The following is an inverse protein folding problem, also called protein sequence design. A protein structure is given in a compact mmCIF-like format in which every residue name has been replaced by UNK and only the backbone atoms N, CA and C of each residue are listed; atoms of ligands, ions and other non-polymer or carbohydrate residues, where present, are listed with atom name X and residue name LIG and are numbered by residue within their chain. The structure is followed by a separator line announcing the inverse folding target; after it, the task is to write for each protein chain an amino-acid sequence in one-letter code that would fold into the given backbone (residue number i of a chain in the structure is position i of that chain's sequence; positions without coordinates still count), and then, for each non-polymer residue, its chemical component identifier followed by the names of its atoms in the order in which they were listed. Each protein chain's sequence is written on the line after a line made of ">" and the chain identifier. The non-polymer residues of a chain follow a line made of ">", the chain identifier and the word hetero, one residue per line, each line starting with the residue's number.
data_IF_418431398410
#
_entry.id   IF_418431398410
#
_cell.length_a   1.000
_cell.length_b   1.000
_cell.length_c   1.000
_cell.angle_alpha   90.00
_cell.angle_beta   90.00
_cell.angle_gamma   90.00
#
_symmetry.space_group_name_H-M   'P 1'
#
loop_
_entity.id
_entity.type
_entity.pdbx_description
1 polymer ?
#
# COMPACT_ATOMS: atom_id res chain seq x y z
N UNK A 1 5.64 32.10 8.14
CA UNK A 1 5.08 31.45 9.56
C UNK A 1 3.89 31.69 9.32
N UNK A 2 2.88 30.13 8.90
CA UNK A 2 1.62 30.58 9.02
C UNK A 2 0.44 31.05 10.33
N UNK A 3 -0.29 31.83 10.23
CA UNK A 3 -1.29 32.30 11.36
C UNK A 3 -2.07 31.44 11.87
N UNK A 4 -2.10 30.90 12.86
CA UNK A 4 -2.79 30.53 13.75
C UNK A 4 -3.94 30.82 14.21
N UNK A 5 -5.39 30.08 14.04
CA UNK A 5 -6.67 30.39 13.92
C UNK A 5 -7.14 29.74 15.11
N UNK A 6 -7.91 30.79 15.85
CA UNK A 6 -9.22 29.87 17.06
C UNK A 6 -10.14 29.13 16.34
N UNK A 7 -10.34 27.78 17.36
CA UNK A 7 -11.35 27.02 16.40
C UNK A 7 -12.63 27.35 15.98
N UNK A 8 -13.17 28.29 16.53
CA UNK A 8 -13.90 29.28 15.87
C UNK A 8 -14.02 29.86 14.52
N UNK A 9 -12.64 30.51 14.45
CA UNK A 9 -12.54 30.89 13.30
C UNK A 9 -11.93 30.10 11.95
N UNK A 10 -11.73 28.76 12.32
CA UNK A 10 -11.54 27.83 11.28
C UNK A 10 -12.49 26.89 10.95
N UNK A 11 -13.82 27.64 11.88
CA UNK A 11 -15.31 26.69 11.38
C UNK A 11 -15.53 27.54 10.70
N UNK A 12 -15.73 28.75 11.00
CA UNK A 12 -16.03 30.09 9.96
C UNK A 12 -15.38 29.76 8.29
N UNK A 13 -14.45 29.75 8.74
CA UNK A 13 -13.42 29.92 7.34
C UNK A 13 -13.97 28.59 6.74
N UNK A 14 -14.03 27.53 7.22
CA UNK A 14 -14.13 26.57 6.33
C UNK A 14 -15.85 26.60 5.95
N UNK A 15 -16.54 26.80 6.70
CA UNK A 15 -17.76 26.58 6.14
C UNK A 15 -18.24 28.08 5.01
N UNK A 16 -17.83 29.45 5.22
CA UNK A 16 -17.26 30.09 3.95
C UNK A 16 -16.85 29.83 2.80
N UNK A 17 -15.30 29.12 3.22
CA UNK A 17 -14.37 28.55 2.16
C UNK A 17 -15.84 27.06 1.35
N UNK A 18 -16.35 26.55 2.19
CA UNK A 18 -17.34 24.98 1.20
C UNK A 18 -18.53 25.99 0.91
N UNK A 19 -18.86 26.86 1.09
CA UNK A 19 -20.04 27.93 0.19
C UNK A 19 -19.41 28.70 -0.97
N UNK A 20 -18.28 29.06 -0.95
CA UNK A 20 -17.83 29.98 -1.92
C UNK A 20 -17.76 28.72 -3.31
N UNK A 21 -16.74 28.07 -2.57
CA UNK A 21 -16.61 26.51 -3.63
C UNK A 21 -17.92 25.66 -4.25
N UNK A 22 -19.14 25.73 -3.31
CA UNK A 22 -19.95 24.96 -3.63
C UNK A 22 -20.78 25.97 -5.02
N UNK A 23 -20.82 27.37 -4.53
CA UNK A 23 -20.91 28.28 -6.18
C UNK A 23 -20.08 28.47 -7.08
N UNK A 24 -19.13 27.70 -7.25
CA UNK A 24 -18.18 27.41 -8.01
C UNK A 24 -17.72 28.84 -8.14
N UNK A 25 -17.67 29.50 -7.33
CA UNK A 25 -16.96 31.40 -7.03
C UNK A 25 -15.27 30.96 -6.77
N UNK A 26 -14.80 29.72 -6.32
CA UNK A 26 -13.17 29.59 -6.25
C UNK A 26 -13.25 27.88 -6.56
N UNK A 27 -12.12 28.13 -7.20
CA UNK A 27 -11.46 26.84 -8.25
C UNK A 27 -11.03 25.98 -7.19
N UNK A 28 -10.10 26.66 -6.39
CA UNK A 28 -8.99 26.22 -5.43
C UNK A 28 -8.94 26.44 -4.52
N UNK A 29 -8.70 25.76 -2.95
CA UNK A 29 -8.28 26.54 -1.71
C UNK A 29 -6.95 26.44 -1.76
N UNK A 30 -6.26 26.36 -2.68
CA UNK A 30 -4.70 26.15 -1.78
C UNK A 30 -3.77 27.03 -1.74
N UNK A 31 -3.82 28.57 -2.27
CA UNK A 31 -3.61 29.50 -2.22
C UNK A 31 -3.57 30.14 -0.73
N UNK A 32 -4.96 29.73 0.00
CA UNK A 32 -5.05 30.25 1.49
C UNK A 32 -4.31 29.25 2.56
N UNK A 33 -4.33 28.48 2.24
CA UNK A 33 -3.55 27.80 2.85
C UNK A 33 -1.07 27.51 2.94
N UNK A 34 -1.24 28.80 2.14
CA UNK A 34 0.09 29.05 1.80
C UNK A 34 0.13 29.85 3.35
N UNK A 35 -1.03 30.79 3.95
CA UNK A 35 -1.46 31.84 4.74
C UNK A 35 -1.66 31.29 6.53
N UNK A 36 -2.96 30.65 5.78
CA UNK A 36 -3.46 30.37 7.37
C UNK A 36 -2.96 28.33 7.41
N UNK A 37 -3.20 28.00 8.72
CA UNK A 37 -3.26 26.43 9.07
C UNK A 37 -4.70 26.10 8.81
N UNK A 38 -5.19 25.64 7.64
CA UNK A 38 -6.58 25.16 7.14
C UNK A 38 -6.90 23.85 6.85
N UNK A 39 -7.74 22.81 8.15
CA UNK A 39 -7.63 21.60 8.35
C UNK A 39 -8.45 21.14 6.38
N UNK A 40 -7.80 21.34 5.44
CA UNK A 40 -7.84 20.40 4.68
C UNK A 40 -9.01 18.92 4.24
N UNK A 41 -9.19 18.70 5.75
CA UNK A 41 -9.95 16.93 5.55
C UNK A 41 -11.47 17.03 5.02
N UNK A 42 -11.26 17.15 3.57
CA UNK A 42 -12.44 17.18 3.10
C UNK A 42 -14.01 16.78 3.88
N UNK A 43 -14.53 17.05 4.41
CA UNK A 43 -15.83 16.38 5.80
C UNK A 43 -16.12 14.85 4.82
N UNK A 44 -15.71 13.71 5.43
CA UNK A 44 -16.41 12.28 5.26
C UNK A 44 -17.63 12.28 4.84
N UNK A 45 -17.56 12.43 3.56
CA UNK A 45 -19.10 12.21 2.61
C UNK A 45 -19.50 11.18 3.05
N UNK A 46 -20.45 10.74 4.67
CA UNK A 46 -21.60 10.04 4.76
C UNK A 46 -21.94 9.40 3.43
N UNK A 47 -22.33 10.49 2.63
CA UNK A 47 -23.31 9.79 1.17
C UNK A 47 -22.47 9.36 0.68
N UNK A 48 -20.96 9.56 0.24
CA UNK A 48 -19.91 8.85 -0.99
C UNK A 48 -20.07 7.38 0.28
N UNK A 49 -19.43 7.49 1.26
CA UNK A 49 -18.99 6.31 1.83
C UNK A 49 -20.21 5.06 1.84
N UNK A 50 -21.89 5.87 1.91
CA UNK A 50 -22.93 5.38 2.19
C UNK A 50 -23.06 4.35 0.35
N UNK A 51 -22.63 5.09 -0.45
CA UNK A 51 -22.89 5.20 -2.30
C UNK A 51 -22.12 3.39 -2.42
N UNK A 52 -21.04 4.00 -1.78
CA UNK A 52 -19.54 2.69 -2.22
C UNK A 52 -19.41 1.58 -1.28
N UNK A 53 -20.31 1.77 -0.02
CA UNK A 53 -20.40 0.34 0.51
C UNK A 53 -22.02 -0.13 0.44
N UNK A 54 -22.81 0.64 -0.60
CA UNK A 54 -23.97 0.07 -0.64
C UNK A 54 -23.82 -0.82 -2.40
N UNK A 55 -22.60 -0.41 -2.84
CA UNK A 55 -22.24 -0.75 -4.43
C UNK A 55 -21.76 -1.62 -4.26
N UNK A 56 -20.84 -1.93 -3.00
CA UNK A 56 -20.00 -3.47 -2.95
C UNK A 56 -20.89 -4.68 -2.49
N UNK A 57 -21.85 -3.99 -1.06
CA UNK A 57 -23.11 -5.06 -1.21
C UNK A 57 -23.85 -5.66 -1.92
N UNK A 58 -24.21 -4.58 -3.27
CA UNK A 58 -24.97 -5.05 -4.41
C UNK A 58 -24.15 -5.87 -5.07
N UNK A 59 -22.68 -5.71 -5.27
CA UNK A 59 -21.93 -6.70 -5.99
C UNK A 59 -21.51 -8.21 -5.66
N UNK A 60 -21.42 -7.99 -4.17
CA UNK A 60 -21.40 -9.45 -3.50
C UNK A 60 -22.82 -9.90 -3.41
N UNK A 61 -24.23 -9.17 -3.05
CA UNK A 61 -25.16 -10.09 -3.33
C UNK A 61 -25.31 -10.55 -4.50
N UNK A 62 -25.02 -10.17 -5.52
CA UNK A 62 -25.33 -10.23 -6.75
C UNK A 62 -24.48 -11.74 -7.35
N UNK A 63 -23.02 -11.45 -6.61
CA UNK A 63 -22.31 -12.77 -6.51
C UNK A 63 -22.83 -14.30 -6.05
N UNK A 64 -23.17 -13.22 -5.01
CA UNK A 64 -23.84 -15.17 -4.33
C UNK A 64 -25.18 -15.59 -4.95
N UNK A 65 -25.36 -14.48 -4.79
CA UNK A 65 -27.21 -15.08 -5.91
C UNK A 65 -26.42 -16.26 -7.00
N UNK A 66 -25.98 -15.19 -8.07
CA UNK A 66 -25.42 -16.18 -9.17
C UNK A 66 -24.58 -17.74 -8.43
N UNK A 67 -23.69 -17.39 -7.22
CA UNK A 67 -23.18 -18.90 -7.17
C UNK A 67 -23.80 -19.64 -6.36
N UNK A 68 -25.40 -19.14 -5.57
CA UNK A 68 -26.38 -20.59 -5.30
C UNK A 68 -27.30 -20.94 -6.28
N UNK A 69 -27.43 -20.30 -7.36
CA UNK A 69 -28.04 -20.67 -8.81
C UNK A 69 -26.97 -21.26 -9.46
N UNK A 70 -25.81 -21.53 -9.43
CA UNK A 70 -24.53 -21.64 -10.56
C UNK A 70 -24.95 -23.29 -11.07
N UNK A 71 -25.31 -24.43 -10.22
CA UNK A 71 -25.14 -25.42 -10.70
C UNK A 71 -26.94 -25.69 -11.43
N UNK A 72 -27.35 -24.72 -11.33
CA UNK A 72 -29.21 -24.80 -12.37
C UNK A 72 -28.94 -23.99 -13.53
N UNK A 73 -27.82 -23.16 -13.49
CA UNK A 73 -27.88 -22.27 -14.95
C UNK A 73 -26.94 -23.10 -16.44
N UNK A 74 -27.28 -22.83 -17.38
CA UNK A 74 -26.75 -23.28 -18.76
C UNK A 74 -25.14 -22.48 -18.69
N UNK A 75 -24.11 -22.88 -19.29
CA UNK A 75 -22.68 -22.18 -19.36
C UNK A 75 -23.19 -20.52 -20.22
N UNK A 76 -23.94 -21.18 -20.83
CA UNK A 76 -24.55 -19.96 -21.86
C UNK A 76 -25.27 -18.91 -20.98
N UNK A 77 -26.04 -19.70 -20.56
CA UNK A 77 -26.66 -18.49 -19.38
C UNK A 77 -25.85 -17.45 -18.51
N UNK A 78 -24.86 -18.37 -17.79
CA UNK A 78 -23.96 -17.45 -16.93
C UNK A 78 -22.91 -16.46 -17.91
N UNK A 79 -22.56 -16.73 -18.74
CA UNK A 79 -21.87 -15.78 -19.65
C UNK A 79 -22.53 -14.55 -19.93
N UNK A 80 -23.99 -14.50 -20.23
CA UNK A 80 -25.43 -13.66 -20.87
C UNK A 80 -25.12 -12.91 -19.39
N UNK A 81 -25.36 -13.17 -18.25
CA UNK A 81 -25.76 -12.28 -17.38
C UNK A 81 -24.79 -11.46 -16.85
N UNK A 82 -23.47 -12.12 -16.88
CA UNK A 82 -22.01 -11.66 -16.60
C UNK A 82 -21.99 -10.38 -17.63
N UNK A 83 -21.86 -10.59 -18.81
CA UNK A 83 -21.64 -9.53 -19.98
C UNK A 83 -22.59 -8.59 -19.95
N UNK A 84 -24.04 -9.05 -19.61
CA UNK A 84 -25.45 -7.89 -19.31
C UNK A 84 -24.26 -7.31 -18.55
N UNK A 85 -24.61 -7.06 -17.22
CA UNK A 85 -24.03 -6.91 -15.86
C UNK A 85 -22.96 -5.34 -16.19
N UNK A 86 -21.57 -6.40 -16.81
CA UNK A 86 -20.98 -5.39 -17.52
C UNK A 86 -21.16 -4.31 -18.26
N UNK A 87 -21.36 -4.78 -19.08
CA UNK A 87 -22.31 -3.56 -20.29
C UNK A 87 -23.23 -2.76 -19.57
N UNK A 88 -24.27 -2.82 -18.58
CA UNK A 88 -25.33 -2.06 -18.41
C UNK A 88 -24.36 -1.08 -16.85
N UNK A 89 -23.48 -1.69 -16.30
CA UNK A 89 -22.77 -0.84 -14.99
C UNK A 89 -22.06 0.00 -16.19
N UNK A 90 -21.26 0.05 -16.82
CA UNK A 90 -20.70 0.64 -17.47
C UNK A 90 -21.64 1.99 -18.31
N UNK A 91 -22.20 1.49 -18.90
CA UNK A 91 -23.44 2.68 -19.65
C UNK A 91 -23.99 3.07 -19.18
N UNK A 92 -24.46 2.53 -17.68
CA UNK A 92 -25.23 3.60 -16.39
C UNK A 92 -23.76 4.76 -15.86
N UNK A 93 -22.29 3.86 -15.83
CA UNK A 93 -21.82 4.77 -15.23
C UNK A 93 -21.37 6.04 -16.35
N UNK A 94 -21.29 5.71 -17.99
CA UNK A 94 -20.94 6.87 -18.66
C UNK A 94 -22.24 7.78 -18.74
N UNK A 95 -23.32 7.63 -18.94
CA UNK A 95 -24.55 8.17 -18.37
C UNK A 95 -24.95 9.31 -17.68
N UNK A 96 -24.28 8.56 -16.27
CA UNK A 96 -24.50 9.08 -15.08
C UNK A 96 -23.12 10.34 -14.68
N UNK A 97 -22.14 10.43 -15.44
CA UNK A 97 -20.65 11.09 -15.29
C UNK A 97 -20.90 12.62 -14.89
N UNK A 98 -22.00 13.24 -15.57
CA UNK A 98 -22.66 14.28 -15.44
C UNK A 98 -23.70 15.01 -14.38
N UNK A 99 -24.64 14.28 -14.50
CA UNK A 99 -25.44 14.28 -13.28
C UNK A 99 -25.36 14.10 -12.09
N UNK A 100 -24.70 12.70 -11.59
CA UNK A 100 -24.48 12.26 -10.41
C UNK A 100 -23.19 11.47 -10.55
N UNK A 101 -21.89 12.44 -10.34
CA UNK A 101 -20.71 11.76 -10.70
C UNK A 101 -20.40 10.90 -9.50
N UNK A 102 -20.53 10.81 -8.44
CA UNK A 102 -20.29 9.94 -7.42
C UNK A 102 -21.29 8.79 -7.52
N UNK A 103 -22.60 8.57 -7.99
CA UNK A 103 -23.00 7.29 -8.53
C UNK A 103 -22.59 7.00 -9.53
N UNK A 104 -21.79 7.64 -10.54
CA UNK A 104 -21.53 7.10 -11.83
C UNK A 104 -19.71 6.36 -11.37
N UNK A 105 -19.35 6.76 -10.23
CA UNK A 105 -18.26 6.32 -9.99
C UNK A 105 -18.52 4.53 -9.53
N UNK A 106 -19.39 4.81 -8.22
CA UNK A 106 -20.02 3.58 -7.86
C UNK A 106 -20.48 2.29 -9.34
N UNK A 107 -21.21 3.20 -10.32
CA UNK A 107 -21.21 1.90 -11.16
C UNK A 107 -20.05 1.69 -12.40
N UNK A 108 -19.17 2.30 -12.14
CA UNK A 108 -17.75 2.11 -12.84
C UNK A 108 -16.99 1.04 -11.98
N UNK A 109 -17.33 1.13 -10.55
CA UNK A 109 -16.49 -0.05 -9.49
C UNK A 109 -17.24 -1.16 -9.63
N UNK A 110 -18.31 -0.99 -9.82
CA UNK A 110 -19.43 -2.56 -9.72
C UNK A 110 -19.25 -3.33 -11.59
N UNK A 111 -18.83 -2.71 -12.56
CA UNK A 111 -18.59 -2.67 -13.89
C UNK A 111 -17.37 -3.56 -13.96
N UNK A 112 -16.12 -3.08 -13.03
CA UNK A 112 -15.05 -2.93 -13.00
C UNK A 112 -15.07 -5.23 -11.87
N UNK A 113 -15.37 -4.69 -11.00
CA UNK A 113 -15.80 -6.03 -9.76
C UNK A 113 -16.77 -7.21 -11.18
N UNK A 114 -17.95 -6.71 -11.48
CA UNK A 114 -18.23 -8.07 -12.37
C UNK A 114 -17.58 -8.35 -13.17
N UNK A 115 -16.73 -7.69 -14.02
CA UNK A 115 -15.96 -8.24 -14.82
C UNK A 115 -14.44 -9.30 -14.53
N UNK A 116 -14.12 -9.11 -13.51
CA UNK A 116 -13.49 -9.77 -12.64
C UNK A 116 -13.72 -11.31 -12.47
N UNK A 117 -14.67 -11.02 -11.63
CA UNK A 117 -15.48 -11.87 -11.40
C UNK A 117 -16.12 -12.87 -12.63
N UNK A 118 -16.37 -12.25 -13.42
CA UNK A 118 -16.61 -13.12 -15.01
C UNK A 118 -15.70 -13.80 -15.53
N UNK A 119 -14.06 -13.06 -15.44
CA UNK A 119 -13.20 -13.80 -15.77
C UNK A 119 -12.95 -15.35 -15.51
N UNK A 120 -13.02 -14.95 -13.74
CA UNK A 120 -13.18 -16.26 -13.16
C UNK A 120 -13.98 -17.20 -13.28
N UNK A 121 -15.67 -16.75 -13.54
CA UNK A 121 -16.26 -17.74 -13.40
C UNK A 121 -16.72 -18.18 -15.19
N UNK A 122 -16.30 -17.64 -15.92
CA UNK A 122 -15.71 -17.80 -17.51
C UNK A 122 -14.91 -19.30 -17.32
N UNK A 123 -13.73 -19.23 -17.22
CA UNK A 123 -12.55 -19.97 -16.59
C UNK A 123 -12.94 -21.07 -16.37
N UNK A 124 -13.98 -21.33 -14.97
CA UNK A 124 -14.63 -22.40 -14.74
C UNK A 124 -15.71 -23.00 -15.12
N UNK A 125 -16.60 -22.18 -15.99
CA UNK A 125 -17.79 -22.75 -16.93
C UNK A 125 -17.56 -23.74 -17.81
N UNK A 126 -16.04 -22.96 -18.67
CA UNK A 126 -15.95 -23.36 -20.01
C UNK A 126 -14.25 -24.32 -19.56
N UNK A 127 -14.15 -24.47 -18.55
CA UNK A 127 -12.60 -25.09 -18.39
C UNK A 127 -11.59 -24.99 -18.81
N UNK A 128 -11.73 -23.60 -18.87
CA UNK A 128 -10.47 -22.86 -19.99
C UNK A 128 -8.57 -23.32 -19.22
N UNK A 129 -9.19 -24.19 -18.48
CA UNK A 129 -7.59 -24.41 -17.90
C UNK A 129 -6.62 -23.64 -17.27
N UNK A 130 -7.15 -22.56 -16.97
CA UNK A 130 -6.08 -21.39 -16.63
C UNK A 130 -5.73 -21.55 -15.55
N UNK A 131 -4.46 -20.58 -14.98
CA UNK A 131 -4.28 -20.40 -13.88
C UNK A 131 -4.61 -19.45 -13.12
N UNK A 132 -4.83 -19.50 -11.93
CA UNK A 132 -5.33 -18.38 -11.50
C UNK A 132 -4.45 -16.48 -11.67
N UNK A 133 -3.30 -16.86 -11.99
CA UNK A 133 -2.39 -15.76 -11.81
C UNK A 133 -2.76 -15.17 -13.27
N UNK A 134 -3.30 -15.83 -14.45
CA UNK A 134 -4.11 -15.34 -15.74
C UNK A 134 -5.21 -14.32 -15.46
N UNK A 135 -5.90 -15.17 -14.74
CA UNK A 135 -7.11 -14.51 -14.52
C UNK A 135 -6.70 -12.98 -13.95
N UNK A 136 -5.80 -13.09 -12.90
CA UNK A 136 -5.68 -11.64 -12.07
C UNK A 136 -4.94 -10.59 -13.03
N UNK A 137 -4.51 -11.07 -14.17
CA UNK A 137 -3.47 -10.59 -15.19
C UNK A 137 -4.68 -9.86 -15.99
N UNK A 138 -5.42 -10.58 -16.44
CA UNK A 138 -6.39 -10.42 -17.26
C UNK A 138 -7.43 -9.10 -16.36
N UNK A 139 -8.05 -9.27 -15.30
CA UNK A 139 -8.40 -8.27 -14.43
C UNK A 139 -7.85 -7.52 -14.80
N UNK A 140 -6.73 -7.07 -14.33
CA UNK A 140 -5.80 -6.24 -13.69
C UNK A 140 -5.87 -5.11 -15.29
N UNK A 141 -5.12 -5.64 -16.12
CA UNK A 141 -5.22 -5.36 -17.70
C UNK A 141 -6.71 -4.71 -18.28
N UNK A 142 -7.58 -5.12 -17.91
CA UNK A 142 -9.03 -4.65 -18.32
C UNK A 142 -9.89 -3.68 -17.78
N UNK A 143 -9.09 -3.42 -16.25
CA UNK A 143 -9.41 -2.14 -15.06
C UNK A 143 -8.26 -1.42 -15.34
N UNK A 144 -7.57 -1.26 -16.37
CA UNK A 144 -6.15 -0.42 -16.07
C UNK A 144 -6.76 1.25 -16.74
N UNK A 145 -7.21 0.72 -17.67
CA UNK A 145 -8.00 1.75 -19.05
C UNK A 145 -8.55 2.81 -18.15
N UNK A 146 -9.84 2.12 -17.14
CA UNK A 146 -10.25 2.87 -16.71
C UNK A 146 -10.29 3.40 -15.38
N UNK A 147 -8.80 3.43 -14.80
CA UNK A 147 -8.22 3.74 -13.70
C UNK A 147 -7.06 5.15 -14.36
N UNK A 148 -6.83 5.30 -15.56
CA UNK A 148 -6.37 6.65 -16.19
C UNK A 148 -7.92 7.39 -16.77
N UNK A 149 -9.35 6.83 -17.50
CA UNK A 149 -10.20 8.02 -17.64
C UNK A 149 -10.82 8.36 -16.98
N UNK A 150 -10.91 8.01 -15.31
CA UNK A 150 -11.35 8.27 -13.95
C UNK A 150 -10.87 9.28 -13.47
N UNK A 151 -9.18 9.15 -13.50
CA UNK A 151 -8.13 9.35 -13.10
C UNK A 151 -7.66 8.90 -11.56
N UNK A 152 -8.69 7.76 -11.24
CA UNK A 152 -9.18 7.40 -9.54
C UNK A 152 -8.10 6.60 -9.41
N UNK A 153 -7.55 7.09 -8.35
CA UNK A 153 -6.56 6.69 -6.94
C UNK A 153 -7.35 4.65 -6.59
N UNK A 154 -8.51 4.99 -5.92
CA UNK A 154 -8.98 3.50 -5.80
C UNK A 154 -8.68 2.25 -6.87
N UNK A 155 -9.26 2.66 -8.04
CA UNK A 155 -9.31 1.31 -9.14
C UNK A 155 -7.56 1.49 -9.54
N UNK A 156 -6.88 2.42 -9.37
CA UNK A 156 -5.49 2.21 -9.95
C UNK A 156 -4.59 1.48 -8.73
N UNK A 157 -5.29 1.50 -7.12
CA UNK A 157 -4.82 1.03 -6.03
C UNK A 157 -5.32 -0.70 -6.13
N UNK A 158 -6.42 -0.95 -6.75
CA UNK A 158 -6.85 -2.32 -7.28
C UNK A 158 -6.47 -2.78 -7.97
N UNK A 159 -5.89 -2.11 -9.32
CA UNK A 159 -4.90 -2.65 -10.26
C UNK A 159 -3.47 -2.93 -9.63
N UNK A 160 -2.81 -2.45 -8.27
CA UNK A 160 -1.22 -2.48 -8.03
C UNK A 160 -1.68 -3.64 -7.06
N UNK A 161 -2.93 -4.21 -6.68
CA UNK A 161 -3.26 -5.11 -5.03
C UNK A 161 -3.23 -6.72 -6.57
N UNK A 162 -4.00 -6.33 -7.84
CA UNK A 162 -3.73 -7.30 -8.13
C UNK A 162 -2.92 -7.83 -8.95
N UNK A 163 -1.80 -6.40 -9.19
CA UNK A 163 -0.40 -6.97 -9.94
C UNK A 163 0.27 -7.82 -8.91
N UNK A 164 -0.12 -7.62 -7.59
CA UNK A 164 0.92 -8.13 -6.49
C UNK A 164 0.74 -9.51 -6.35
N UNK A 165 -0.50 -10.04 -6.39
CA UNK A 165 -1.10 -11.15 -6.77
C UNK A 165 -0.64 -12.15 -7.44
N UNK A 166 -0.79 -11.68 -8.73
CA UNK A 166 -0.45 -11.96 -10.16
C UNK A 166 0.81 -12.15 -10.11
N UNK A 167 2.02 -11.14 -9.57
CA UNK A 167 3.52 -11.85 -9.39
C UNK A 167 3.81 -12.99 -8.22
N UNK A 168 3.18 -13.09 -7.64
CA UNK A 168 3.24 -13.95 -6.51
C UNK A 168 2.86 -15.45 -7.05
N UNK A 169 1.42 -15.59 -7.62
CA UNK A 169 1.05 -16.34 -8.24
C UNK A 169 1.95 -17.22 -9.16
N UNK A 170 2.58 -16.25 -9.88
CA UNK A 170 3.54 -16.34 -11.05
C UNK A 170 5.09 -16.99 -10.12
N UNK A 171 5.25 -16.12 -9.33
CA UNK A 171 6.89 -16.70 -9.05
C UNK A 171 6.81 -18.59 -7.92
N UNK A 172 5.30 -18.39 -7.31
CA UNK A 172 4.83 -19.75 -7.01
C UNK A 172 4.99 -20.78 -8.13
N UNK A 173 4.82 -20.78 -9.09
CA UNK A 173 4.79 -21.42 -10.38
C UNK A 173 5.91 -21.86 -11.20
N UNK A 174 7.12 -20.97 -10.55
CA UNK A 174 8.49 -20.86 -11.28
C UNK A 174 8.00 -19.97 -12.52
N UNK A 175 7.07 -19.10 -12.97
CA UNK A 175 7.36 -18.38 -14.03
C UNK A 175 7.50 -16.63 -14.23
N UNK A 176 7.99 -16.13 -14.91
CA UNK A 176 8.62 -15.00 -14.85
C UNK A 176 7.25 -13.82 -15.30
N UNK A 177 7.04 -12.89 -14.15
CA UNK A 177 6.08 -11.91 -14.75
C UNK A 177 6.19 -11.06 -15.32
N UNK A 178 6.27 -10.67 -16.38
CA UNK A 178 6.78 -9.83 -17.61
C UNK A 178 5.69 -8.52 -17.45
N UNK A 179 4.56 -9.04 -17.28
CA UNK A 179 3.45 -7.82 -17.39
C UNK A 179 4.21 -6.67 -16.03
N UNK A 180 4.13 -7.73 -14.91
CA UNK A 180 4.28 -6.69 -13.97
C UNK A 180 5.80 -6.01 -13.75
N UNK A 181 6.55 -6.75 -14.41
CA UNK A 181 7.75 -5.72 -15.15
C UNK A 181 7.66 -4.81 -15.85
N UNK A 182 6.89 -4.30 -16.62
CA UNK A 182 6.43 -3.40 -17.90
C UNK A 182 5.18 -2.10 -17.39
N UNK A 183 4.73 -2.97 -16.20
CA UNK A 183 3.05 -2.23 -15.54
C UNK A 183 4.22 -1.38 -14.22
N UNK A 184 5.07 -1.90 -13.57
CA UNK A 184 5.89 -0.91 -12.29
C UNK A 184 6.20 0.22 -12.89
N UNK A 185 6.86 0.62 -14.07
CA UNK A 185 7.00 1.84 -14.76
C UNK A 185 5.92 2.65 -15.26
N UNK A 186 5.09 1.88 -16.06
CA UNK A 186 4.20 2.51 -16.81
C UNK A 186 3.03 2.77 -15.51
N UNK A 187 3.12 2.43 -14.35
CA UNK A 187 2.43 3.25 -12.57
C UNK A 187 3.03 4.54 -12.50
N UNK A 188 4.51 4.31 -12.57
CA UNK A 188 5.24 5.55 -11.79
C UNK A 188 5.09 6.67 -13.01
N UNK A 189 4.89 6.38 -14.21
CA UNK A 189 4.57 7.57 -15.25
C UNK A 189 3.21 8.19 -14.62
N UNK A 190 2.22 7.26 -14.97
CA UNK A 190 0.61 7.48 -14.79
C UNK A 190 0.32 8.22 -13.53
N UNK A 191 1.42 8.10 -12.29
CA UNK A 191 1.17 8.99 -10.71
C UNK A 191 1.41 9.71 -11.12
N UNK A 192 3.00 10.18 -11.52
CA UNK A 192 3.91 11.24 -12.20
C UNK A 192 2.41 12.13 -12.73
N UNK A 193 2.22 11.72 -14.15
CA UNK A 193 1.27 12.97 -15.14
C UNK A 193 -0.04 13.08 -15.09
N UNK A 194 -0.48 11.50 -14.20
CA UNK A 194 -1.68 11.97 -14.09
C UNK A 194 -2.34 11.82 -12.69
N UNK A 195 -2.17 11.13 -11.73
CA UNK A 195 -2.38 11.32 -10.58
C UNK A 195 -1.89 12.13 -9.81
N UNK A 196 -1.84 13.41 -9.97
CA UNK A 196 -1.22 14.31 -9.26
C UNK A 196 -0.40 14.40 -8.19
N UNK A 197 0.81 13.24 -8.68
CA UNK A 197 2.18 13.23 -7.96
C UNK A 197 1.84 12.25 -6.44
N UNK A 198 0.74 11.48 -6.48
CA UNK A 198 -0.07 10.56 -5.07
C UNK A 198 1.38 9.84 -4.47
N UNK A 199 1.61 10.96 -3.63
CA UNK A 199 2.51 9.28 -2.01
C UNK A 199 2.19 8.37 -2.06
N UNK A 200 0.28 8.01 -1.82
CA UNK A 200 -0.08 6.77 -1.29
C UNK A 200 0.07 5.91 -2.95
N UNK A 201 -0.02 6.40 -3.92
CA UNK A 201 0.31 5.06 -5.12
C UNK A 201 1.45 5.23 -5.21
N UNK A 202 2.32 5.90 -5.05
CA UNK A 202 4.09 6.00 -5.01
C UNK A 202 4.14 4.70 -4.35
N UNK A 203 3.90 4.95 -2.85
CA UNK A 203 4.01 4.10 -1.71
C UNK A 203 3.85 2.72 -1.95
N UNK A 204 2.59 2.57 -2.86
CA UNK A 204 2.49 0.88 -2.80
C UNK A 204 2.82 0.47 -4.41
N UNK A 205 2.85 1.46 -5.76
CA UNK A 205 3.95 0.86 -6.28
C UNK A 205 5.23 0.45 -6.32
N UNK A 206 6.00 0.91 -5.28
CA UNK A 206 7.42 0.59 -4.55
C UNK A 206 7.05 -0.54 -3.83
N UNK A 207 5.87 -1.33 -3.01
CA UNK A 207 5.99 -2.50 -2.29
C UNK A 207 5.76 -3.40 -3.37
N UNK A 208 4.85 -2.74 -4.71
CA UNK A 208 4.70 -4.28 -5.75
C UNK A 208 6.68 -4.31 -6.14
N UNK A 209 7.42 -3.10 -6.50
CA UNK A 209 8.48 -3.05 -6.99
C UNK A 209 9.38 -3.91 -6.27
N UNK A 210 9.13 -3.83 -4.95
CA UNK A 210 9.90 -4.59 -4.06
C UNK A 210 9.99 -6.18 -3.67
N UNK A 211 8.20 -6.65 -3.95
CA UNK A 211 7.65 -7.76 -3.78
C UNK A 211 8.62 -8.56 -4.88
N UNK A 212 8.27 -7.46 -6.36
CA UNK A 212 7.98 -8.21 -7.40
C UNK A 212 10.15 -8.65 -7.29
N UNK A 213 10.95 -7.66 -7.16
CA UNK A 213 12.65 -8.01 -7.12
C UNK A 213 12.74 -9.11 -6.00
N UNK A 214 11.99 -9.33 -4.50
CA UNK A 214 12.33 -10.27 -3.49
C UNK A 214 12.20 -11.46 -4.81
N UNK A 215 11.10 -11.66 -4.74
CA UNK A 215 10.79 -12.99 -5.48
C UNK A 215 11.30 -13.65 -7.10
N UNK A 216 11.73 -12.55 -7.81
CA UNK A 216 13.00 -12.17 -8.99
C UNK A 216 13.88 -13.18 -8.59
N UNK A 217 14.40 -12.33 -7.49
CA UNK A 217 15.86 -13.21 -6.83
C UNK A 217 16.23 -14.16 -6.15
N UNK A 218 14.91 -14.56 -5.71
CA UNK A 218 14.77 -15.84 -5.26
C UNK A 218 14.41 -16.92 -6.36
N UNK A 219 13.65 -16.94 -7.19
CA UNK A 219 13.59 -17.57 -8.32
C UNK A 219 15.04 -17.87 -9.15
N UNK A 220 15.44 -17.34 -9.02
CA UNK A 220 16.57 -17.02 -9.72
C UNK A 220 17.70 -17.80 -8.99
N UNK A 221 17.48 -18.05 -8.14
CA UNK A 221 17.81 -19.04 -6.82
C UNK A 221 19.38 -18.31 -6.09
N UNK A 222 18.94 -17.02 -6.01
CA UNK A 222 19.77 -16.12 -5.16
C UNK A 222 19.30 -16.83 -3.83
N UNK A 223 20.38 -16.68 -2.90
CA UNK A 223 20.50 -17.29 -1.63
C UNK A 223 19.99 -16.57 -0.56
N UNK A 224 20.00 -16.51 0.56
CA UNK A 224 18.54 -15.64 0.99
C UNK A 224 19.49 -14.51 2.01
N UNK A 225 20.78 -14.58 2.04
CA UNK A 225 21.87 -13.58 2.48
C UNK A 225 21.82 -12.59 1.36
N UNK A 226 22.11 -13.24 -0.17
CA UNK A 226 21.95 -12.40 -1.54
C UNK A 226 20.71 -11.82 -1.19
N UNK A 227 19.60 -12.16 -1.34
CA UNK A 227 18.25 -11.68 -1.53
C UNK A 227 18.08 -10.60 -0.59
N UNK A 228 18.21 -10.25 0.85
CA UNK A 228 18.38 -9.74 2.20
C UNK A 228 19.05 -8.37 1.91
N UNK A 229 20.83 -8.59 1.44
CA UNK A 229 21.76 -7.94 1.54
C UNK A 229 21.62 -6.46 0.25
N UNK A 230 20.65 -7.23 -0.89
CA UNK A 230 20.08 -6.58 -2.15
C UNK A 230 19.41 -5.39 -1.53
N UNK A 231 18.26 -5.86 -1.24
CA UNK A 231 17.14 -5.34 -0.64
C UNK A 231 16.63 -4.23 0.30
N UNK A 232 18.10 -4.41 1.42
CA UNK A 232 18.44 -3.60 1.68
C UNK A 232 19.36 -2.34 1.83
N UNK A 233 20.30 -3.04 0.57
CA UNK A 233 21.17 -1.70 -0.28
C UNK A 233 19.99 -0.94 -1.35
N UNK A 234 19.08 -1.65 -1.36
CA UNK A 234 18.09 -0.52 -2.17
C UNK A 234 17.37 0.44 -1.67
N UNK A 235 17.02 -0.19 -0.36
CA UNK A 235 15.99 0.81 0.94
C UNK A 235 17.06 1.62 1.07
N UNK A 236 18.47 1.75 1.97
CA UNK A 236 19.34 2.74 2.22
C UNK A 236 19.30 3.79 0.53
N UNK A 237 19.66 3.01 -0.66
CA UNK A 237 19.54 4.17 -1.84
C UNK A 237 18.29 4.82 -1.93
N UNK A 238 16.98 4.20 -1.34
CA UNK A 238 15.60 4.65 -2.11
C UNK A 238 15.45 6.36 -0.82
N UNK A 239 16.18 5.66 0.46
CA UNK A 239 16.14 6.60 1.45
C UNK A 239 17.08 8.22 0.85
N UNK A 240 18.39 7.86 -0.01
CA UNK A 240 18.74 8.75 -0.03
C UNK A 240 18.64 9.27 -1.35
N UNK A 241 17.74 9.15 -2.29
CA UNK A 241 17.25 9.58 -3.40
C UNK A 241 16.70 10.78 -3.76
N UNK A 242 17.06 11.99 -4.13
CA UNK A 242 16.25 12.89 -4.34
C UNK A 242 15.64 13.14 -5.00
N UNK A 243 14.27 12.38 -4.97
CA UNK A 243 12.96 12.08 -6.34
C UNK A 243 12.12 13.29 -5.93
N UNK A 244 12.72 14.30 -7.19
CA UNK A 244 11.45 15.67 -7.12
C UNK A 244 9.95 15.31 -7.07
N UNK A 245 8.95 15.70 -5.90
CA UNK A 245 7.85 15.59 -5.45
C UNK A 245 7.66 14.04 -5.04
N UNK A 246 8.70 13.05 -4.32
CA UNK A 246 8.13 12.46 -3.88
C UNK A 246 9.20 12.19 -2.75
N UNK A 247 10.20 13.11 -2.24
CA UNK A 247 11.28 13.19 -1.34
C UNK A 247 11.08 12.51 -0.20
N UNK A 248 9.72 12.98 0.44
CA UNK A 248 9.56 12.26 1.90
C UNK A 248 8.78 11.22 1.88
N UNK A 249 8.32 10.72 0.80
CA UNK A 249 7.52 9.53 0.43
C UNK A 249 8.61 8.37 0.48
N UNK A 250 9.44 8.52 -0.79
CA UNK A 250 10.73 7.62 -0.93
C UNK A 250 11.66 7.32 0.18
N UNK A 251 12.06 8.45 1.01
CA UNK A 251 12.65 8.32 2.44
C UNK A 251 11.97 7.40 2.98
N UNK A 252 10.52 7.70 3.90
CA UNK A 252 9.88 6.76 4.20
C UNK A 252 9.63 5.04 3.50
N UNK A 253 9.66 4.63 2.37
CA UNK A 253 9.94 3.72 1.50
C UNK A 253 10.93 3.04 2.00
N UNK A 254 12.49 3.88 1.84
CA UNK A 254 13.38 3.33 2.34
C UNK A 254 13.87 3.36 3.96
N UNK A 255 13.49 3.50 4.31
CA UNK A 255 13.88 3.78 5.70
C UNK A 255 13.25 2.31 6.06
N UNK A 256 11.88 2.30 5.71
CA UNK A 256 10.92 0.78 6.04
C UNK A 256 11.84 -0.27 5.11
N UNK A 257 12.29 -0.38 4.17
CA UNK A 257 12.85 -1.55 3.73
C UNK A 257 14.14 -1.61 4.41
N UNK A 258 14.96 -0.71 4.46
CA UNK A 258 16.58 -0.94 5.28
C UNK A 258 16.17 -1.18 6.63
N UNK A 259 15.23 -0.61 7.04
CA UNK A 259 14.56 -1.40 8.62
C UNK A 259 14.32 -2.86 8.48
N UNK A 260 13.39 -3.59 7.76
CA UNK A 260 12.93 -4.59 7.73
C UNK A 260 14.18 -5.93 7.41
N UNK A 261 15.14 -5.03 6.44
CA UNK A 261 15.90 -5.99 5.77
C UNK A 261 17.85 -5.72 6.41
N UNK A 262 17.64 -4.86 7.48
CA UNK A 262 18.60 -4.43 8.45
C UNK A 262 18.63 -5.07 9.81
N UNK A 263 17.21 -5.46 10.59
CA UNK A 263 16.90 -6.42 11.23
C UNK A 263 16.95 -7.56 10.92
N UNK A 264 16.35 -7.79 9.72
CA UNK A 264 16.49 -9.40 9.33
C UNK A 264 18.39 -9.57 8.92
N UNK A 265 19.26 -8.91 8.67
CA UNK A 265 20.55 -8.95 8.98
C UNK A 265 21.12 -9.39 9.96
N UNK A 266 20.28 -8.86 11.10
CA UNK A 266 20.76 -9.16 12.59
C UNK A 266 20.75 -10.74 13.06
N UNK A 267 20.25 -11.46 12.52
CA UNK A 267 19.61 -12.58 12.13
C UNK A 267 20.90 -13.96 11.79
N UNK A 268 21.34 -14.81 12.98
CA UNK A 268 22.57 -15.11 12.41
C UNK A 268 21.73 -16.90 11.32
N UNK A 269 21.04 -17.11 11.07
CA UNK A 269 20.36 -17.82 10.08
C UNK A 269 20.22 -16.99 8.61
N UNK A 270 19.91 -15.82 8.71
CA UNK A 270 20.15 -15.55 7.37
C UNK A 270 21.63 -15.61 6.77
N UNK A 271 22.48 -15.62 7.42
CA UNK A 271 24.39 -15.89 6.56
C UNK A 271 24.81 -17.46 7.17
N UNK A 272 23.50 -18.17 7.61
CA UNK A 272 24.39 -19.50 7.66
C UNK A 272 23.93 -20.00 6.16
N UNK A 273 22.88 -19.37 5.25
CA UNK A 273 22.60 -19.86 3.82
C UNK A 273 24.18 -19.49 2.93
N UNK A 274 25.32 -19.12 3.43
CA UNK A 274 26.58 -18.81 3.03
C UNK A 274 27.67 -19.14 3.72
N UNK A 275 27.55 -18.99 5.46
CA UNK A 275 28.86 -19.28 6.14
C UNK A 275 28.83 -20.39 6.78
N UNK A 276 28.80 -20.79 7.71
CA UNK A 276 28.95 -22.10 8.94
C UNK A 276 28.45 -21.10 10.12
N UNK A 277 27.69 -21.70 10.85
CA UNK A 277 27.33 -21.19 11.91
C UNK A 277 27.79 -20.18 13.10
N UNK A 278 28.69 -20.76 13.49
CA UNK A 278 29.92 -19.80 14.34
C UNK A 278 30.17 -18.51 13.73
N UNK A 279 30.69 -18.82 12.10
CA UNK A 279 30.78 -17.43 11.63
C UNK A 279 29.61 -16.77 11.36
N UNK A 280 28.54 -17.17 10.91
CA UNK A 280 27.24 -16.53 10.79
C UNK A 280 26.55 -15.52 11.96
N UNK A 281 26.98 -16.23 13.35
CA UNK A 281 26.88 -15.40 14.82
C UNK A 281 27.80 -14.47 14.81
N UNK A 282 28.90 -14.54 14.43
CA UNK A 282 29.78 -13.22 14.93
C UNK A 282 29.42 -12.23 13.94
N UNK A 283 28.87 -12.47 12.29
CA UNK A 283 28.43 -11.81 11.59
C UNK A 283 27.45 -10.86 11.64
N UNK A 284 26.30 -11.79 12.45
CA UNK A 284 24.88 -11.00 12.58
C UNK A 284 25.02 -9.90 13.72
N UNK A 285 26.37 -10.46 14.92
CA UNK A 285 26.32 -9.61 15.70
C UNK A 285 27.03 -8.15 15.63
N UNK A 286 28.37 -8.42 14.56
CA UNK A 286 29.10 -7.47 13.96
C UNK A 286 27.88 -6.65 12.88
N UNK A 287 27.36 -6.81 12.17
CA UNK A 287 26.47 -6.10 11.43
C UNK A 287 25.40 -5.47 12.34
N UNK A 288 24.73 -5.95 13.58
CA UNK A 288 23.93 -5.65 14.02
C UNK A 288 24.10 -4.15 15.00
N UNK A 289 26.00 -3.97 15.57
CA UNK A 289 25.96 -3.32 16.45
C UNK A 289 26.71 -1.90 15.28
N UNK A 290 26.90 -2.23 14.16
CA UNK A 290 27.47 -1.22 12.96
C UNK A 290 25.69 -0.69 12.24
N UNK A 291 25.07 -1.06 12.23
CA UNK A 291 23.39 -1.10 11.98
C UNK A 291 22.93 -0.53 13.25
N UNK A 292 23.15 -0.63 14.25
CA UNK A 292 22.33 -0.15 15.17
C UNK A 292 22.87 1.54 15.85
N UNK A 293 24.30 1.68 15.79
CA UNK A 293 25.09 2.54 15.28
C UNK A 293 24.72 3.65 14.46
N UNK A 294 24.28 2.97 12.90
CA UNK A 294 23.98 3.65 12.15
C UNK A 294 22.96 4.52 12.09
N UNK A 295 21.43 3.90 12.71
CA UNK A 295 19.84 4.01 13.10
C UNK A 295 20.27 5.11 14.16
N UNK A 296 20.92 4.97 15.31
CA UNK A 296 21.66 5.90 16.35
C UNK A 296 21.10 7.12 15.38
N UNK A 297 22.85 7.17 14.88
CA UNK A 297 23.16 8.70 14.18
C UNK A 297 21.71 9.04 13.31
N UNK A 298 21.11 8.08 12.86
CA UNK A 298 19.45 8.52 11.85
C UNK A 298 18.70 9.42 13.20
N UNK A 299 19.33 8.84 14.15
CA UNK A 299 17.81 9.20 15.01
C UNK A 299 18.51 11.07 15.29
N UNK A 300 19.92 10.99 15.76
CA UNK A 300 20.09 12.36 16.09
C UNK A 300 19.70 13.26 15.05
N UNK A 301 19.51 13.14 13.37
CA UNK A 301 19.39 13.70 12.42
C UNK A 301 18.01 13.84 12.66
N UNK A 302 17.39 13.67 13.64
CA UNK A 302 16.07 14.30 13.73
C UNK A 302 15.02 13.03 12.95
N UNK A 303 15.15 11.94 12.54
CA UNK A 303 14.17 11.26 11.97
C UNK A 303 13.26 9.46 13.00
N UNK A 304 12.32 10.16 12.96
CA UNK A 304 11.39 9.54 13.52
C UNK A 304 11.33 7.96 13.26
N UNK A 305 11.24 7.79 11.92
CA UNK A 305 11.12 6.61 11.79
C UNK A 305 12.13 5.39 12.23
N UNK A 306 13.37 6.33 12.15
CA UNK A 306 14.66 5.47 12.89
C UNK A 306 14.28 4.87 14.26
N UNK A 307 13.61 5.59 14.83
CA UNK A 307 13.14 5.32 16.62
C UNK A 307 12.13 4.17 16.16
N UNK A 308 11.60 4.10 15.54
CA UNK A 308 11.02 2.64 15.22
C UNK A 308 12.03 1.40 15.38
N UNK A 309 12.78 1.85 14.22
CA UNK A 309 13.67 0.48 13.54
C UNK A 309 14.53 0.42 15.30
N UNK A 310 14.85 0.81 15.66
CA UNK A 310 15.87 0.58 16.81
C UNK A 310 14.74 0.07 18.08
N UNK A 311 13.37 0.34 17.83
CA UNK A 311 12.46 -0.30 19.21
C UNK A 311 12.94 -1.47 18.43
N UNK A 312 12.61 -1.78 17.10
CA UNK A 312 12.45 -3.43 16.29
C UNK A 312 13.51 -3.95 16.52
N UNK A 313 15.07 -3.49 16.99
CA UNK A 313 15.99 -4.03 17.10
C UNK A 313 16.32 -4.34 18.51
N UNK A 314 15.99 -3.90 19.53
CA UNK A 314 15.68 -3.77 20.68
C UNK A 314 15.04 -4.82 21.19
N UNK A 315 13.49 -5.30 20.63
CA UNK A 315 12.79 -6.09 20.48
C UNK A 315 13.30 -7.01 20.32
N UNK A 316 13.72 -7.37 18.43
CA UNK A 316 14.07 -8.73 18.15
C UNK A 316 15.31 -9.06 19.08
N UNK A 317 16.09 -8.24 20.02
CA UNK A 317 17.23 -8.73 20.80
C UNK A 317 16.25 -9.28 22.14
N UNK A 318 15.43 -8.56 22.47
CA UNK A 318 14.77 -9.23 23.77
C UNK A 318 13.96 -10.63 23.40
N UNK A 319 13.10 -10.39 22.21
CA UNK A 319 12.92 -12.01 22.07
C UNK A 319 13.95 -13.48 21.94
N UNK A 320 15.04 -12.78 21.42
CA UNK A 320 16.31 -14.07 21.42
C UNK A 320 16.54 -14.41 22.54
N UNK A 321 16.84 -13.43 23.44
CA UNK A 321 17.30 -13.19 24.76
C UNK A 321 16.59 -14.31 25.89
N UNK A 322 15.25 -13.61 25.66
CA UNK A 322 14.16 -14.37 26.50
C UNK A 322 13.06 -15.11 26.41
N UNK A 323 12.80 -15.38 24.87
CA UNK A 323 11.76 -16.67 24.36
C UNK A 323 12.27 -17.65 25.05
N UNK A 324 13.15 -18.61 25.59
CA UNK A 324 13.71 -19.75 26.08
C UNK A 324 13.64 -19.47 27.47
N UNK A 325 14.08 -18.24 27.89
CA UNK A 325 14.19 -18.24 29.50
C UNK A 325 12.98 -17.94 30.51
N UNK A 326 12.48 -17.30 30.18
CA UNK A 326 11.11 -16.60 30.48
C UNK A 326 10.01 -17.68 29.97
N UNK A 327 8.52 -18.19 31.24
CA UNK A 327 7.32 -17.73 30.92
C UNK A 327 6.56 -17.02 30.46
N UNK A 328 6.11 -17.76 29.23
CA UNK A 328 5.56 -16.78 28.08
C UNK A 328 4.16 -15.59 28.78
N UNK A 329 3.97 -16.20 29.98
CA UNK A 329 3.24 -14.89 30.43
C UNK A 329 4.08 -13.50 30.69
N UNK A 330 5.21 -13.80 31.26
CA UNK A 330 6.38 -12.96 31.89
C UNK A 330 6.46 -12.27 30.90
N UNK A 331 7.47 -13.24 29.68
CA UNK A 331 7.38 -13.00 28.37
C UNK A 331 7.06 -11.51 27.12
N UNK A 332 5.70 -11.50 27.64
CA UNK A 332 4.42 -10.84 26.78
C UNK A 332 4.17 -9.53 28.21
N UNK A 333 4.55 -10.28 29.00
CA UNK A 333 3.99 -8.29 30.10
C UNK A 333 5.46 -7.78 29.98
N UNK A 334 6.36 -8.24 30.24
CA UNK A 334 8.15 -7.87 30.05
C UNK A 334 8.13 -7.21 28.35
N UNK A 335 7.40 -7.49 27.29
CA UNK A 335 7.76 -7.18 26.36
C UNK A 335 6.74 -5.73 26.22
N UNK A 336 5.73 -6.12 26.72
CA UNK A 336 4.65 -5.14 27.16
C UNK A 336 5.32 -3.45 27.51
N UNK A 337 5.74 -3.56 28.61
CA UNK A 337 6.53 -2.70 29.16
C UNK A 337 7.09 -1.89 28.73
N UNK A 338 8.08 -2.88 27.83
CA UNK A 338 9.52 -1.86 27.11
C UNK A 338 8.69 -1.30 26.22
N UNK A 339 7.85 -1.90 25.35
CA UNK A 339 7.02 -0.88 24.20
C UNK A 339 6.28 0.48 24.68
N UNK A 340 5.89 0.37 25.99
CA UNK A 340 4.56 1.71 26.79
C UNK A 340 6.11 2.13 26.69
N UNK A 341 7.39 2.14 27.46
CA UNK A 341 8.66 3.29 27.76
C UNK A 341 8.78 3.42 26.86
N UNK A 342 9.03 3.04 25.78
CA UNK A 342 9.65 3.37 24.51
C UNK A 342 8.43 4.78 23.48
N UNK A 343 7.14 4.15 23.87
CA UNK A 343 5.91 4.74 23.34
C UNK A 343 6.22 6.20 24.18
N UNK A 344 6.16 5.90 25.89
CA UNK A 344 6.50 7.39 26.66
C UNK A 344 7.78 8.21 26.57
N UNK A 345 9.04 7.81 25.70
CA UNK A 345 9.86 7.82 25.36
C UNK A 345 9.71 9.02 24.28
N UNK A 346 8.79 8.64 23.85
CA UNK A 346 9.06 9.25 22.31
C UNK A 346 8.17 10.07 22.39
N UNK A 347 6.83 10.21 23.36
CA UNK A 347 5.73 11.23 23.20
C UNK A 347 6.82 12.19 23.47
N UNK A 348 7.55 12.08 24.67
CA UNK A 348 8.41 12.89 25.56
C UNK A 348 9.66 14.29 24.35
N UNK A 349 9.88 13.38 23.41
CA UNK A 349 11.00 13.71 22.71
C UNK A 349 10.32 14.25 21.47
N UNK A 350 9.35 14.26 21.37
CA UNK A 350 7.82 14.49 20.33
C UNK A 350 7.48 16.72 20.79
N UNK A 351 6.82 16.01 21.90
CA UNK A 351 6.98 17.55 23.11
C UNK A 351 8.12 18.71 22.94
N UNK A 352 9.42 18.41 23.29
CA UNK A 352 10.23 18.40 23.14
C UNK A 352 10.64 19.55 21.71
N UNK A 353 10.46 19.03 20.47
CA UNK A 353 10.72 19.80 19.03
C UNK A 353 9.42 20.18 19.09
N UNK A 354 8.33 20.13 19.93
CA UNK A 354 7.29 21.11 19.29
C UNK A 354 7.59 22.06 20.49
N UNK A 355 8.32 22.31 21.60
CA UNK A 355 8.51 23.36 22.18
C UNK A 355 10.00 24.18 21.74
N UNK A 356 10.70 23.71 20.57
CA UNK A 356 11.75 24.59 20.36
C UNK A 356 11.43 24.74 18.89
N UNK A 357 10.12 24.83 18.54
CA UNK A 357 10.09 25.43 17.14
C UNK A 357 8.85 26.80 17.19
#
# INVERSE_FOLDING_TARGET
>A
MKRKLSDEQKQFLNQELQYLYDQEAINDVVELDDYYEIDQRKPFSVMTTSLTVGAVLVGIGFLLFIASNWSAMSSMTKYLIVLFGVIVFYVAGWKLEQSLPKTSRSCYYLGGFLYGAGIILIGQTFHLGGQAYQALLAWAIGIFPLAYYLRDKAVLTFVIVLLFFNSMQMAINGSFPFAVLIAIPAIYALIHYVMNKSNFLFFLNTVLLVQFLHLQLWNAGANTLTVVVILFIIGLLLYKLPLNGYRNIAALSGHLLHGIYGIALTVPYIWESTFSADVSSILAIVFAVLYGLFVFWLIQGGNVVAIMILCGLIFRFYVDISYDFLPKSVFFLLGGIILILFGFWFEKQEKRRGDSA
#
